data_IF_713699960300
#
_entry.id   IF_713699960300
#
_cell.length_a   1.000
_cell.length_b   1.000
_cell.length_c   1.000
_cell.angle_alpha   90.00
_cell.angle_beta   90.00
_cell.angle_gamma   90.00
#
_symmetry.space_group_name_H-M   'P 1'
#
loop_
_entity.id
_entity.type
_entity.pdbx_description
1 polymer ?
#
# COMPACT_ATOMS: atom_id res chain seq x y z
N UNK A 1 -3.95 2.52 14.50
CA UNK A 1 -4.80 2.83 13.84
C UNK A 1 -5.11 2.28 12.96
N UNK A 2 -3.64 2.52 12.07
CA UNK A 2 -3.77 2.45 10.17
C UNK A 2 -3.71 1.34 9.83
N UNK A 3 -3.01 0.09 10.56
CA UNK A 3 -2.88 -1.16 10.29
C UNK A 3 -4.63 -1.74 10.09
N UNK A 4 -5.25 -1.04 11.47
CA UNK A 4 -6.75 -1.54 11.08
C UNK A 4 -7.34 -1.02 10.03
N UNK A 5 -7.40 0.10 9.69
CA UNK A 5 -7.85 0.84 8.80
C UNK A 5 -7.65 -0.44 7.17
N UNK A 6 -6.52 -1.08 6.88
CA UNK A 6 -5.80 -1.85 5.77
C UNK A 6 -6.60 -3.42 6.17
N UNK A 7 -6.99 -3.98 7.65
CA UNK A 7 -7.64 -4.58 7.68
C UNK A 7 -9.64 -4.81 7.22
N UNK A 8 -9.96 -3.28 7.20
CA UNK A 8 -11.03 -3.30 6.98
C UNK A 8 -11.07 -2.42 5.68
N UNK A 9 -10.29 -1.66 5.06
CA UNK A 9 -10.74 -1.26 3.57
C UNK A 9 -9.43 -2.14 2.52
N UNK A 10 -8.58 -3.48 3.21
CA UNK A 10 -7.87 -3.99 2.34
C UNK A 10 -6.56 -2.93 1.81
N UNK A 11 -5.57 -3.70 1.45
CA UNK A 11 -4.35 -3.07 0.94
C UNK A 11 -3.95 -3.37 -0.35
N UNK A 12 -4.23 -2.15 -1.02
CA UNK A 12 -4.20 -2.17 -2.86
C UNK A 12 -2.41 -2.35 -3.55
N UNK A 13 -2.66 -3.73 -4.25
CA UNK A 13 -1.63 -3.77 -5.06
C UNK A 13 -1.19 -3.55 -6.15
N UNK A 14 -2.18 -3.31 -6.93
CA UNK A 14 -2.24 -2.49 -8.47
C UNK A 14 -3.51 -1.63 -8.80
N UNK A 15 -3.02 -1.79 -10.01
CA UNK A 15 -4.13 -0.03 -10.69
C UNK A 15 -5.29 -0.88 -10.46
N UNK A 16 -5.51 -1.80 -11.32
CA UNK A 16 -6.73 -2.92 -11.11
C UNK A 16 -7.52 -3.00 -10.13
N UNK A 17 -6.68 -3.46 -8.86
CA UNK A 17 -7.12 -3.72 -7.66
C UNK A 17 -7.99 -2.34 -6.72
N UNK A 18 -7.14 -0.97 -6.84
CA UNK A 18 -7.50 0.01 -6.64
C UNK A 18 -9.18 0.36 -7.47
N UNK A 19 -8.81 0.13 -8.77
CA UNK A 19 -10.15 0.51 -9.45
C UNK A 19 -11.42 -0.73 -8.92
N UNK A 20 -11.46 -2.26 -8.91
CA UNK A 20 -12.63 -2.98 -8.46
C UNK A 20 -13.14 -2.59 -6.95
N UNK A 21 -12.03 -2.45 -5.88
CA UNK A 21 -12.48 -2.07 -5.13
C UNK A 21 -12.66 -0.80 -4.41
N UNK A 22 -12.90 0.39 -5.12
CA UNK A 22 -13.40 1.93 -5.20
C UNK A 22 -14.64 1.52 -5.60
N UNK A 23 -14.78 0.50 -6.60
CA UNK A 23 -16.09 0.01 -7.21
C UNK A 23 -17.33 0.02 -6.89
N UNK A 24 -16.54 -1.39 -5.40
CA UNK A 24 -17.59 -1.84 -4.43
C UNK A 24 -17.94 -0.92 -3.55
N UNK A 25 -17.50 -0.11 -3.35
CA UNK A 25 -17.77 1.04 -2.41
C UNK A 25 -18.61 2.07 -2.62
N UNK A 26 -19.91 1.85 -2.25
CA UNK A 26 -21.05 3.05 -2.95
C UNK A 26 -20.63 4.18 -2.27
N UNK A 27 -20.28 4.83 -1.06
CA UNK A 27 -20.57 6.29 -0.68
C UNK A 27 -19.44 6.83 -0.83
N UNK A 28 -19.27 7.94 -1.75
CA UNK A 28 -18.23 9.09 -1.49
C UNK A 28 -17.21 9.30 -0.81
N UNK A 29 -17.67 9.51 0.23
CA UNK A 29 -16.94 10.07 1.81
C UNK A 29 -16.28 8.49 2.03
N UNK A 30 -17.00 7.81 2.33
CA UNK A 30 -15.56 5.81 1.99
C UNK A 30 -14.79 5.86 1.24
N UNK A 31 -14.93 6.01 -0.16
CA UNK A 31 -14.18 6.25 -1.02
C UNK A 31 -13.24 7.12 -0.59
N UNK A 32 -13.27 8.11 0.29
CA UNK A 32 -12.21 9.18 0.36
C UNK A 32 -11.51 8.42 1.52
N UNK A 33 -12.61 8.32 2.40
CA UNK A 33 -11.49 7.35 3.64
C UNK A 33 -10.78 6.37 3.51
N UNK A 34 -11.00 5.39 2.45
CA UNK A 34 -10.23 4.29 2.04
C UNK A 34 -8.99 4.76 1.20
N UNK A 35 -9.33 6.07 0.72
CA UNK A 35 -7.61 6.19 -0.32
C UNK A 35 -6.81 6.77 0.97
N UNK A 36 -7.68 8.09 1.61
CA UNK A 36 -7.00 8.83 2.88
C UNK A 36 -5.82 7.25 3.98
N UNK A 37 -6.70 6.14 4.26
CA UNK A 37 -6.08 5.08 4.57
C UNK A 37 -5.12 4.70 3.84
N UNK A 38 -5.19 4.48 2.76
CA UNK A 38 -4.24 3.66 1.98
C UNK A 38 -2.91 4.53 1.92
N UNK A 39 -2.81 6.39 1.64
CA UNK A 39 -1.87 6.85 1.49
C UNK A 39 -1.14 6.85 3.04
N UNK A 40 -2.15 7.05 3.66
CA UNK A 40 -1.22 7.06 5.55
C UNK A 40 -0.60 5.96 5.75
N UNK A 41 -1.13 4.47 4.96
CA UNK A 41 -0.68 3.47 5.67
C UNK A 41 1.02 3.51 4.68
N UNK A 42 0.95 3.70 3.27
CA UNK A 42 1.87 3.74 2.78
C UNK A 42 2.85 4.72 3.24
N UNK A 43 2.51 5.57 3.88
CA UNK A 43 3.80 6.84 4.23
C UNK A 43 4.65 6.47 5.52
N UNK A 44 3.48 6.18 6.82
CA UNK A 44 3.95 5.66 7.65
C UNK A 44 4.20 4.64 8.30
N UNK A 45 3.89 3.28 7.56
CA UNK A 45 3.96 2.29 7.85
C UNK A 45 5.06 1.26 6.75
N UNK A 46 4.69 1.81 5.13
CA UNK A 46 5.41 1.08 4.53
C UNK A 46 6.90 2.32 4.38
N UNK A 47 6.51 3.50 4.66
CA UNK A 47 6.97 4.02 4.57
C UNK A 47 8.71 4.63 3.53
N UNK A 48 6.97 4.72 2.49
CA UNK A 48 7.24 4.45 0.81
C UNK A 48 8.03 6.32 0.57
N UNK A 49 9.03 6.15 -0.25
CA UNK A 49 9.78 7.10 -0.73
C UNK A 49 8.92 7.49 -1.80
N UNK A 50 8.31 9.22 -2.00
CA UNK A 50 7.73 9.95 -2.76
C UNK A 50 7.17 11.37 -2.60
N UNK A 51 7.47 12.53 -3.81
CA UNK A 51 7.29 13.44 -3.58
C UNK A 51 6.08 13.94 -2.17
N UNK A 52 6.58 14.77 -1.14
CA UNK A 52 5.06 15.27 -0.43
C UNK A 52 4.03 15.30 -0.45
N UNK A 53 3.89 15.53 -1.69
CA UNK A 53 2.67 16.04 -2.35
C UNK A 53 1.91 15.05 -2.98
N UNK A 54 1.97 13.81 -2.56
CA UNK A 54 1.70 12.14 -3.15
C UNK A 54 0.70 12.03 -1.75
N UNK A 55 1.15 12.65 -0.70
CA UNK A 55 0.94 12.17 0.69
C UNK A 55 0.10 13.39 1.43
N UNK A 56 -0.38 13.95 0.54
CA UNK A 56 -0.93 15.45 1.09
C UNK A 56 -2.88 15.00 0.90
N UNK A 57 -3.67 15.86 1.77
CA UNK A 57 -4.75 15.44 1.48
C UNK A 57 -5.80 16.58 1.37
N UNK A 58 -5.20 18.01 0.63
CA UNK A 58 -5.91 18.61 0.34
C UNK A 58 -4.37 19.65 -0.21
N UNK A 59 -5.06 20.69 -1.35
CA UNK A 59 -4.29 21.69 -1.86
C UNK A 59 -4.70 23.08 -1.59
N UNK A 60 -3.83 24.63 -1.99
CA UNK A 60 -4.65 25.37 -1.96
C UNK A 60 -4.95 25.87 -3.55
N UNK A 61 -6.42 26.61 -3.48
CA UNK A 61 -6.59 27.02 -4.46
C UNK A 61 -6.75 28.64 -4.11
N UNK A 62 -6.88 29.79 -5.01
CA UNK A 62 -6.87 30.94 -4.79
C UNK A 62 -6.49 31.49 -3.27
N UNK A 63 -5.37 30.98 -2.98
CA UNK A 63 -5.16 30.83 -1.06
C UNK A 63 -5.92 30.41 -0.38
N UNK A 64 -7.69 29.44 -0.35
CA UNK A 64 -7.94 28.97 0.40
C UNK A 64 -7.46 27.34 0.12
N UNK A 65 -7.91 26.63 1.30
CA UNK A 65 -7.31 25.19 1.44
C UNK A 65 -8.41 24.17 1.08
N UNK A 66 -8.64 23.45 0.11
CA UNK A 66 -9.55 22.73 -0.35
C UNK A 66 -9.04 21.30 -0.59
N UNK A 67 -9.82 20.34 0.12
CA UNK A 67 -9.62 18.77 0.16
C UNK A 67 -9.37 18.77 -1.25
N UNK A 68 -8.83 17.15 -0.95
CA UNK A 68 -8.33 16.52 -2.64
C UNK A 68 -9.74 15.56 -2.93
N UNK A 69 -10.21 15.93 -4.22
CA UNK A 69 -11.28 14.78 -4.33
C UNK A 69 -11.04 13.29 -4.51
N UNK A 70 -11.65 12.43 -4.71
CA UNK A 70 -11.74 11.06 -4.48
C UNK A 70 -10.95 10.38 -6.15
N UNK A 71 -10.82 11.83 -7.00
CA UNK A 71 -9.87 11.40 -8.45
C UNK A 71 -8.45 11.84 -7.99
N UNK A 72 -8.21 12.71 -7.12
CA UNK A 72 -7.18 13.45 -7.12
C UNK A 72 -6.47 11.91 -6.08
N UNK A 73 -6.84 11.83 -5.10
CA UNK A 73 -6.78 10.90 -4.12
C UNK A 73 -5.94 9.55 -4.74
N UNK A 74 -6.90 9.60 -5.19
CA UNK A 74 -6.93 7.63 -6.24
C UNK A 74 -6.00 7.93 -7.51
N UNK A 75 -5.33 9.22 -7.78
CA UNK A 75 -4.41 9.21 -8.74
C UNK A 75 -2.78 9.36 -7.86
N UNK A 76 -2.66 9.69 -6.76
CA UNK A 76 -1.74 10.01 -5.57
C UNK A 76 -1.84 8.50 -5.35
N UNK A 77 -2.92 7.32 -5.03
CA UNK A 77 -2.33 5.72 -4.83
C UNK A 77 -1.81 5.50 -5.95
N UNK A 78 -2.45 6.00 -7.37
CA UNK A 78 -1.79 5.02 -8.50
C UNK A 78 -0.51 5.60 -8.20
N UNK A 79 -0.13 6.31 -8.32
CA UNK A 79 1.20 7.42 -8.82
C UNK A 79 2.30 6.24 -7.39
N UNK A 80 1.78 5.85 -6.27
CA UNK A 80 2.72 5.00 -5.13
C UNK A 80 2.17 3.41 -5.41
N UNK A 81 1.44 3.02 -6.44
CA UNK A 81 1.33 1.39 -6.79
C UNK A 81 2.32 1.69 -7.74
N UNK A 82 1.90 2.27 -8.93
CA UNK A 82 3.36 2.15 -10.12
C UNK A 82 4.77 2.17 -9.38
N UNK A 83 4.83 3.46 -8.86
CA UNK A 83 6.16 3.92 -8.17
C UNK A 83 7.01 2.79 -7.79
N UNK A 84 5.76 1.58 -6.76
CA UNK A 84 6.78 0.64 -6.26
C UNK A 84 7.24 -0.27 -7.06
N UNK A 85 6.84 -0.39 -8.50
CA UNK A 85 7.48 -1.27 -9.89
C UNK A 85 8.74 -0.54 -9.89
N UNK A 86 8.86 0.72 -9.94
CA UNK A 86 10.08 1.68 -10.52
C UNK A 86 11.08 2.28 -9.40
N UNK A 87 11.22 1.37 -8.20
CA UNK A 87 11.86 1.08 -7.27
C UNK A 87 13.38 0.19 -7.54
N UNK A 88 13.46 -0.11 -8.60
CA UNK A 88 13.99 -0.90 -9.00
C UNK A 88 14.90 -0.31 -10.14
N UNK A 89 15.84 0.43 -10.17
CA UNK A 89 17.31 0.46 -10.50
C UNK A 89 18.60 0.09 -9.24
N UNK A 90 18.64 -0.75 -8.82
CA UNK A 90 19.74 -0.41 -8.06
C UNK A 90 20.93 0.34 -8.43
N UNK A 91 21.14 1.60 -7.78
CA UNK A 91 22.50 2.39 -8.40
C UNK A 91 23.70 1.61 -8.06
N UNK A 92 24.47 1.67 -8.85
CA UNK A 92 25.85 1.03 -8.96
C UNK A 92 26.72 0.51 -7.81
N UNK A 93 26.09 1.23 -6.88
CA UNK A 93 26.66 0.80 -5.59
C UNK A 93 25.95 0.41 -4.72
N UNK A 94 25.79 -1.03 -4.12
CA UNK A 94 24.69 -2.01 -3.58
C UNK A 94 25.16 -1.81 -2.18
N UNK A 95 24.12 -0.95 -1.58
CA UNK A 95 24.48 -0.73 -0.04
C UNK A 95 23.67 -2.21 0.03
N UNK A 96 24.90 -3.17 1.05
CA UNK A 96 24.03 -4.41 1.40
C UNK A 96 23.53 -5.05 2.77
N UNK A 97 22.57 -3.55 2.68
CA UNK A 97 21.81 -3.95 4.14
C UNK A 97 20.12 -3.95 3.74
N UNK A 98 20.22 -4.10 1.74
CA UNK A 98 18.47 -4.31 1.56
C UNK A 98 18.00 -5.56 1.43
N UNK A 99 16.95 -5.78 2.07
CA UNK A 99 16.47 -7.46 2.54
C UNK A 99 16.59 -8.18 0.73
N UNK A 100 17.26 -9.15 0.50
CA UNK A 100 17.26 -9.35 -0.98
C UNK A 100 16.16 -10.02 -1.67
N UNK A 101 14.93 -10.07 -1.28
CA UNK A 101 13.46 -10.08 -1.55
C UNK A 101 12.98 -8.71 -1.53
N UNK A 102 13.32 -7.89 -1.13
CA UNK A 102 12.22 -6.83 -1.72
C UNK A 102 12.15 -6.25 -2.72
N UNK A 103 11.45 -5.80 -3.28
CA UNK A 103 10.96 -5.41 -4.70
C UNK A 103 11.33 -7.10 -5.85
N UNK A 104 11.52 -8.41 -5.45
CA UNK A 104 11.77 -8.83 -6.35
C UNK A 104 10.22 -10.21 -6.24
N UNK A 105 9.98 -10.41 -7.24
CA UNK A 105 8.81 -11.32 -7.70
C UNK A 105 9.19 -12.95 -7.00
N UNK A 106 8.29 -12.93 -6.32
CA UNK A 106 8.40 -14.55 -5.61
C UNK A 106 6.99 -15.33 -5.73
N UNK A 107 7.34 -16.89 -5.58
CA UNK A 107 6.53 -17.91 -6.10
C UNK A 107 6.13 -18.27 -4.69
N UNK A 108 4.74 -17.77 -3.45
CA UNK A 108 4.65 -18.12 -2.60
C UNK A 108 3.70 -19.51 -2.01
N UNK A 109 3.84 -20.55 -1.51
CA UNK A 109 3.10 -21.54 -0.96
C UNK A 109 2.13 -20.80 -0.15
N UNK A 110 0.82 -21.66 -0.29
CA UNK A 110 0.12 -21.30 0.14
C UNK A 110 -1.24 -22.56 1.18
N UNK A 111 -1.66 -22.98 2.17
CA UNK A 111 -3.19 -23.63 2.39
C UNK A 111 -4.02 -23.12 2.27
N UNK A 112 -4.81 -23.68 1.18
CA UNK A 112 -6.54 -23.41 1.74
C UNK A 112 -7.01 -24.00 2.62
N UNK A 113 -8.57 -23.50 3.03
CA UNK A 113 -9.28 -23.98 4.34
C UNK A 113 -9.55 -25.44 4.41
N UNK A 114 -8.81 -25.93 3.57
CA UNK A 114 -9.26 -27.60 3.04
C UNK A 114 -7.59 -27.78 3.86
N UNK A 115 -6.51 -27.41 3.78
CA UNK A 115 -5.59 -28.17 3.91
C UNK A 115 -4.64 -28.51 1.96
N UNK A 116 -5.29 -27.82 1.28
CA UNK A 116 -4.85 -28.08 -0.35
C UNK A 116 -3.58 -27.22 -0.43
N UNK A 117 -3.08 -27.67 -1.36
CA UNK A 117 -1.42 -26.61 -1.29
C UNK A 117 -1.61 -25.43 -2.34
N UNK A 118 -1.79 -24.37 -2.41
CA UNK A 118 -1.62 -23.28 -3.86
C UNK A 118 -0.18 -22.51 -3.60
N UNK A 119 0.16 -22.48 -5.01
CA UNK A 119 0.90 -21.56 -5.61
C UNK A 119 0.24 -19.98 -5.71
N UNK A 120 0.65 -18.72 -5.22
CA UNK A 120 0.66 -17.73 -5.58
C UNK A 120 1.80 -16.94 -6.23
N UNK A 121 1.97 -15.79 -6.58
CA UNK A 121 2.95 -14.72 -7.48
C UNK A 121 2.21 -13.58 -6.72
N UNK A 122 3.59 -13.33 -5.86
CA UNK A 122 3.52 -12.01 -5.56
C UNK A 122 4.40 -11.00 -6.06
N UNK A 123 4.63 -9.63 -5.64
CA UNK A 123 5.93 -8.78 -5.22
C UNK A 123 6.02 -8.36 -3.66
N UNK A 124 7.18 -8.84 -3.24
CA UNK A 124 7.97 -8.52 -2.14
C UNK A 124 7.71 -6.61 -1.98
N UNK A 125 7.34 -6.49 -0.91
CA UNK A 125 6.80 -5.04 -0.93
C UNK A 125 7.76 -4.02 0.05
N UNK A 126 7.64 -4.58 0.92
CA UNK A 126 8.65 -3.53 1.89
C UNK A 126 8.87 -5.65 2.67
N UNK A 127 10.10 -5.07 3.85
CA UNK A 127 10.49 -5.82 5.18
C UNK A 127 9.73 -5.25 6.44
N UNK A 128 9.15 -5.82 6.84
CA UNK A 128 8.63 -5.62 8.17
C UNK A 128 9.37 -5.21 9.39
N UNK A 129 9.71 -4.08 9.91
CA UNK A 129 10.64 -3.91 11.24
C UNK A 129 10.52 -5.19 12.25
N UNK A 130 11.18 -5.76 12.63
CA UNK A 130 11.43 -6.54 13.84
C UNK A 130 10.67 -6.58 14.82
N UNK A 131 10.40 -5.27 15.23
CA UNK A 131 9.76 -4.69 16.79
C UNK A 131 8.33 -5.16 17.19
N UNK A 132 7.60 -5.15 15.42
CA UNK A 132 6.10 -5.61 15.28
C UNK A 132 5.67 -7.30 15.41
N UNK A 133 6.37 -8.06 15.83
CA UNK A 133 6.33 -9.37 16.04
C UNK A 133 5.94 -9.86 16.80
N UNK A 134 6.34 -9.09 18.33
CA UNK A 134 5.98 -9.63 19.45
C UNK A 134 4.17 -9.66 19.62
N UNK A 135 3.24 -9.32 18.75
CA UNK A 135 1.83 -8.79 19.41
C UNK A 135 0.61 -9.69 18.20
N UNK A 136 1.27 -11.15 17.86
CA UNK A 136 0.55 -11.74 16.95
C UNK A 136 0.20 -13.04 17.78
N UNK A 137 -0.64 -12.57 18.99
CA UNK A 137 -1.44 -13.60 19.34
C UNK A 137 -2.36 -14.37 18.83
N UNK A 138 -2.06 -15.55 17.89
CA UNK A 138 -2.93 -16.23 17.23
C UNK A 138 -4.02 -17.15 18.45
N UNK A 139 -5.19 -16.83 18.80
CA UNK A 139 -6.02 -17.21 18.93
C UNK A 139 -6.64 -18.63 18.44
N UNK A 140 -6.15 -19.97 18.85
CA UNK A 140 -6.44 -20.94 18.42
C UNK A 140 -8.41 -21.37 18.58
#
# INVERSE_FOLDING_TARGET
METADMQFFGLYQSVEQIDSELNLIKSIKEKEEALKAQLRFRKNVFKQKADPDVFAFSKVIDGKRVNLSVEELRANVYKLVRGAFDIQKPGPGGDANGSLLVGKRVKQKFLDDRGNEFWSLGNVISQVPLTLYNNLIFKG
#
